data_IF_949429676153
#
_entry.id   IF_949429676153
#
_cell.length_a   1.000
_cell.length_b   1.000
_cell.length_c   1.000
_cell.angle_alpha   90.00
_cell.angle_beta   90.00
_cell.angle_gamma   90.00
#
_symmetry.space_group_name_H-M   'P 1'
#
loop_
_entity.id
_entity.type
_entity.pdbx_description
1 polymer ?
#
# COMPACT_ATOMS: atom_id res chain seq x y z
N UNK A 1 26.51 40.51 24.95
CA UNK A 1 25.41 40.03 24.83
C UNK A 1 25.91 38.47 23.60
N UNK A 2 25.06 37.48 24.19
CA UNK A 2 25.78 35.99 23.63
C UNK A 2 24.86 35.64 22.60
N UNK A 3 26.13 35.11 21.98
CA UNK A 3 26.20 34.24 20.70
C UNK A 3 25.48 32.25 21.40
N UNK A 4 24.77 31.68 21.11
CA UNK A 4 23.85 30.49 21.44
C UNK A 4 22.17 30.64 20.48
N UNK A 5 22.01 29.86 19.34
CA UNK A 5 22.54 28.24 19.68
C UNK A 5 22.04 27.83 18.36
N UNK A 6 23.11 26.71 17.87
CA UNK A 6 22.97 25.52 16.63
C UNK A 6 22.40 24.85 16.68
N UNK A 7 21.46 24.93 16.38
CA UNK A 7 20.09 23.94 16.70
C UNK A 7 21.04 22.74 15.25
N UNK A 8 20.81 21.80 16.07
CA UNK A 8 21.49 20.62 15.21
C UNK A 8 20.78 19.92 14.24
N UNK A 9 21.08 19.50 12.86
CA UNK A 9 20.25 18.57 12.40
C UNK A 9 19.01 17.69 12.73
N UNK A 10 17.83 17.79 12.20
CA UNK A 10 17.13 16.73 11.62
C UNK A 10 16.71 15.85 10.35
N UNK A 11 17.44 15.21 10.13
CA UNK A 11 17.36 14.56 8.66
C UNK A 11 15.57 14.14 8.44
N UNK A 12 15.00 14.46 7.61
CA UNK A 12 13.66 14.45 7.08
C UNK A 12 13.90 12.65 6.93
N UNK A 13 13.46 11.73 7.92
CA UNK A 13 13.17 10.88 7.86
C UNK A 13 12.30 10.71 6.78
N UNK A 14 12.74 9.73 5.44
CA UNK A 14 11.62 9.76 4.38
C UNK A 14 10.44 9.28 4.68
N UNK A 15 9.55 9.85 4.75
CA UNK A 15 7.84 9.40 5.65
C UNK A 15 7.95 8.08 4.45
N UNK A 16 8.44 7.18 4.68
CA UNK A 16 8.10 5.96 3.60
C UNK A 16 6.84 4.94 3.29
N UNK A 17 5.75 5.94 3.67
CA UNK A 17 4.53 5.43 3.57
C UNK A 17 3.63 6.00 1.88
N UNK A 18 4.42 6.33 1.04
CA UNK A 18 4.14 6.61 -0.23
C UNK A 18 3.06 5.59 -0.69
N UNK A 19 2.93 4.77 -0.45
CA UNK A 19 2.13 3.52 -0.99
C UNK A 19 0.45 3.87 -0.52
N UNK A 20 0.11 4.32 0.36
CA UNK A 20 -1.84 4.57 0.52
C UNK A 20 -1.62 6.14 0.40
N UNK A 21 -1.87 6.99 -1.05
CA UNK A 21 -2.62 8.50 -0.60
C UNK A 21 -3.93 8.20 -0.14
N UNK A 22 -4.06 8.56 0.75
CA UNK A 22 -5.88 8.73 1.52
C UNK A 22 -6.61 9.97 1.25
N UNK A 23 -7.32 10.05 0.17
CA UNK A 23 -8.05 11.82 0.09
C UNK A 23 -9.49 11.28 0.47
N UNK A 24 -10.00 11.98 1.33
CA UNK A 24 -11.27 12.48 1.39
C UNK A 24 -11.90 10.35 1.63
N UNK A 25 -11.29 9.65 2.59
CA UNK A 25 -12.27 8.10 2.46
C UNK A 25 -11.70 7.27 1.20
N UNK A 26 -11.49 7.93 0.18
CA UNK A 26 -11.03 7.35 -1.03
C UNK A 26 -9.25 6.73 -1.06
N UNK A 27 -9.13 5.89 -1.45
CA UNK A 27 -7.52 5.14 -1.24
C UNK A 27 -7.58 4.78 -2.75
N UNK A 28 -6.26 5.09 -3.43
CA UNK A 28 -6.07 4.47 -4.57
C UNK A 28 -5.28 3.53 -4.24
N UNK A 29 -5.64 2.18 -5.35
CA UNK A 29 -4.83 0.70 -4.94
C UNK A 29 -4.06 0.59 -6.09
N UNK A 30 -3.64 1.98 -7.25
CA UNK A 30 -3.43 1.28 -8.61
C UNK A 30 -1.85 1.04 -8.71
N UNK A 31 -0.97 1.28 -7.26
CA UNK A 31 0.16 0.75 -7.08
C UNK A 31 0.06 -0.91 -6.92
N UNK A 32 -0.78 -1.28 -6.07
CA UNK A 32 -0.96 -2.30 -5.77
C UNK A 32 -1.71 -3.32 -6.30
N UNK A 33 -2.51 -2.89 -7.67
CA UNK A 33 -2.48 -3.43 -8.64
C UNK A 33 -1.29 -3.50 -9.92
N UNK A 34 -0.50 -2.74 -9.76
CA UNK A 34 0.77 -2.75 -10.55
C UNK A 34 1.85 -3.95 -10.11
N UNK A 35 2.03 -3.58 -8.91
CA UNK A 35 2.24 -4.86 -7.83
C UNK A 35 2.25 -5.84 -8.11
N UNK A 36 0.74 -6.22 -8.11
CA UNK A 36 0.24 -7.78 -8.55
C UNK A 36 0.16 -8.25 -9.77
N UNK A 37 0.27 -7.29 -11.16
CA UNK A 37 1.11 -7.60 -12.73
C UNK A 37 2.42 -8.20 -12.75
N UNK A 38 3.09 -7.56 -11.79
CA UNK A 38 4.88 -7.45 -11.86
C UNK A 38 4.95 -8.77 -11.21
N UNK A 39 4.81 -9.02 -9.82
CA UNK A 39 4.90 -10.05 -9.05
C UNK A 39 4.04 -11.37 -8.72
N UNK A 40 2.91 -11.11 -8.56
CA UNK A 40 2.31 -12.48 -8.67
C UNK A 40 1.90 -13.61 -9.89
N UNK A 41 2.12 -14.34 -10.19
CA UNK A 41 1.67 -15.75 -10.71
C UNK A 41 1.06 -15.53 -11.98
N UNK A 42 0.83 -15.36 -13.03
CA UNK A 42 -0.24 -15.62 -14.22
C UNK A 42 -1.49 -16.12 -14.15
N UNK A 43 -2.17 -15.88 -13.77
CA UNK A 43 -3.26 -16.67 -13.36
C UNK A 43 -3.76 -17.33 -11.64
N UNK A 44 -2.86 -16.60 -11.06
CA UNK A 44 -2.92 -16.32 -9.56
C UNK A 44 -4.44 -15.95 -8.84
N UNK A 45 -5.07 -16.74 -8.09
CA UNK A 45 -6.52 -16.15 -7.13
C UNK A 45 -6.25 -14.80 -6.86
N UNK A 46 -5.11 -14.10 -6.24
CA UNK A 46 -5.54 -13.17 -5.69
C UNK A 46 -4.92 -11.62 -6.69
N UNK A 47 -3.93 -12.13 -7.91
CA UNK A 47 -3.93 -11.24 -8.85
C UNK A 47 -5.36 -11.05 -9.60
N UNK A 48 -5.72 -12.17 -9.95
CA UNK A 48 -7.33 -11.49 -10.29
C UNK A 48 -8.65 -11.08 -9.35
N UNK A 49 -7.86 -11.35 -8.32
CA UNK A 49 -9.48 -10.40 -7.18
C UNK A 49 -8.53 -8.95 -7.41
N UNK A 50 -7.00 -8.70 -6.73
CA UNK A 50 -6.95 -7.19 -7.54
C UNK A 50 -7.27 -6.58 -8.18
N UNK A 51 -6.82 -7.25 -9.83
CA UNK A 51 -6.92 -6.42 -10.78
C UNK A 51 -8.07 -6.24 -11.39
N UNK A 52 -9.64 -6.76 -10.78
CA UNK A 52 -11.09 -6.87 -11.20
C UNK A 52 -11.24 -5.68 -10.39
N UNK A 53 -10.41 -5.25 -8.97
CA UNK A 53 -10.89 -4.10 -8.55
C UNK A 53 -11.00 -2.60 -9.20
N UNK A 54 -11.93 -1.52 -8.88
CA UNK A 54 -11.60 -0.13 -9.62
C UNK A 54 -9.82 -0.20 -8.68
N UNK A 55 -9.73 0.97 -9.51
CA UNK A 55 -8.19 1.48 -9.05
C UNK A 55 -8.39 2.12 -7.84
N UNK A 56 -9.67 2.67 -7.70
CA UNK A 56 -10.23 3.75 -6.13
C UNK A 56 -10.75 3.02 -5.64
N UNK A 57 -10.97 2.82 -4.10
CA UNK A 57 -11.65 1.65 -3.49
C UNK A 57 -12.18 3.02 -2.16
N UNK A 58 -12.96 2.20 -0.95
CA UNK A 58 -13.00 3.27 -0.01
C UNK A 58 -12.50 2.88 1.32
N UNK A 59 -11.94 4.20 2.01
CA UNK A 59 -11.09 3.59 3.44
C UNK A 59 -11.81 2.11 4.00
N UNK A 60 -13.47 2.34 3.96
CA UNK A 60 -13.71 1.21 4.67
C UNK A 60 -13.55 -0.34 3.85
N UNK A 61 -14.18 -0.03 2.65
CA UNK A 61 -13.91 -1.15 1.66
C UNK A 61 -12.33 -1.86 1.69
N UNK A 62 -11.59 -0.79 1.74
CA UNK A 62 -9.79 -1.06 1.34
C UNK A 62 -9.98 -2.43 2.79
N UNK A 63 -10.13 -1.57 3.93
CA UNK A 63 -9.72 -2.20 5.54
C UNK A 63 -10.52 -3.61 5.45
N UNK A 64 -11.80 -3.54 5.02
CA UNK A 64 -12.50 -4.76 4.93
C UNK A 64 -11.93 -5.96 4.21
N UNK A 65 -10.65 -5.67 3.08
CA UNK A 65 -10.39 -6.55 2.14
C UNK A 65 -9.09 -7.09 2.44
N UNK A 66 -8.22 -6.36 2.89
CA UNK A 66 -6.82 -6.41 3.75
C UNK A 66 -6.85 -7.86 3.90
N UNK A 67 -7.69 -7.77 5.00
CA UNK A 67 -7.43 -9.59 5.85
C UNK A 67 -7.95 -10.76 5.00
N UNK A 68 -8.62 -10.45 3.60
CA UNK A 68 -8.78 -11.34 2.05
C UNK A 68 -7.53 -11.80 1.71
N UNK A 69 -7.03 -10.56 1.41
CA UNK A 69 -5.82 -9.90 0.36
C UNK A 69 -4.61 -11.16 1.09
N UNK A 70 -4.65 -10.82 2.05
CA UNK A 70 -3.43 -11.28 2.82
C UNK A 70 -3.59 -12.64 3.09
N UNK A 71 -5.09 -13.68 3.34
CA UNK A 71 -4.91 -14.68 3.49
C UNK A 71 -5.00 -15.23 2.09
N UNK A 72 -5.28 -14.67 0.89
CA UNK A 72 -5.04 -15.15 -0.34
C UNK A 72 -3.53 -15.68 -0.79
N UNK A 73 -2.74 -14.61 -0.07
CA UNK A 73 -1.44 -14.62 -0.61
C UNK A 73 -0.67 -15.36 0.51
N UNK A 74 -0.86 -15.70 1.74
CA UNK A 74 -0.37 -17.16 2.28
C UNK A 74 -0.78 -18.39 1.26
N UNK A 75 -2.30 -18.57 1.46
CA UNK A 75 -2.46 -19.80 0.20
C UNK A 75 -1.67 -20.03 -1.08
N UNK A 76 -1.26 -19.06 -1.55
CA UNK A 76 -0.74 -19.29 -3.04
C UNK A 76 0.79 -19.50 -2.45
N UNK A 77 1.18 -18.67 -1.66
CA UNK A 77 2.86 -18.95 -1.19
C UNK A 77 3.03 -19.77 -0.54
N UNK A 78 1.93 -21.13 -0.03
CA UNK A 78 2.16 -22.56 -0.04
C UNK A 78 2.24 -23.68 -1.01
N UNK A 79 2.60 -22.90 -2.38
CA UNK A 79 2.96 -24.02 -3.27
C UNK A 79 4.26 -24.30 -3.78
#
# INVERSE_FOLDING_TARGET
MGQSEKIRNVSPHEDRNDYLRVKNGIISITQLKQWARETLPHGSVLSQVLLHQNDSVSTEEFLIKIPIWLKLCDLEGRR
#
